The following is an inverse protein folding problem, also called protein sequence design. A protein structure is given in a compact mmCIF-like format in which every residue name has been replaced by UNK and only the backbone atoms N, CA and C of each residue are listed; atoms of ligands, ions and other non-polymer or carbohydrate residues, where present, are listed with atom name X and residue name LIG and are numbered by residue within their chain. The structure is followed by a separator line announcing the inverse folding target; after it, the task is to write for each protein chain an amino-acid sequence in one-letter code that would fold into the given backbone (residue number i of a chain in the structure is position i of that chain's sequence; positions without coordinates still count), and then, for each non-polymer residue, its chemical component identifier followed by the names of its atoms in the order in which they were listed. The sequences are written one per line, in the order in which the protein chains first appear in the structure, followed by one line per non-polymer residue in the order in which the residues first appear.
data_IF_366450442302
#
_entry.id   IF_366450442302
#
_cell.length_a   1.000
_cell.length_b   1.000
_cell.length_c   1.000
_cell.angle_alpha   90.00
_cell.angle_beta   90.00
_cell.angle_gamma   90.00
#
_symmetry.space_group_name_H-M   'P 1'
#
loop_
_entity.id
_entity.type
_entity.pdbx_description
1 polymer ?
#
# COMPACT_ATOMS: atom_id res chain seq x y z
N UNK A 1 41.07 -58.53 -36.42
CA UNK A 1 39.68 -57.87 -35.93
C UNK A 1 39.21 -56.64 -36.80
N UNK A 2 39.67 -56.51 -37.99
CA UNK A 2 38.66 -56.61 -39.23
C UNK A 2 36.97 -56.01 -38.36
N UNK A 3 36.29 -55.06 -38.97
CA UNK A 3 36.49 -54.32 -40.33
C UNK A 3 35.00 -53.39 -40.01
N UNK A 4 35.33 -52.33 -40.43
CA UNK A 4 34.10 -51.61 -41.19
C UNK A 4 32.92 -51.44 -41.13
N UNK A 5 31.92 -50.58 -40.63
CA UNK A 5 30.53 -50.38 -40.97
C UNK A 5 30.49 -49.07 -41.40
N UNK A 6 30.12 -48.65 -42.54
CA UNK A 6 30.28 -47.54 -43.10
C UNK A 6 28.31 -47.61 -42.95
N UNK A 7 27.73 -46.68 -42.55
CA UNK A 7 26.57 -46.36 -42.83
C UNK A 7 26.30 -44.69 -43.63
N UNK A 8 26.41 -44.21 -44.83
CA UNK A 8 25.98 -43.28 -45.86
C UNK A 8 25.14 -42.37 -45.56
N UNK A 9 24.96 -41.07 -44.98
CA UNK A 9 23.68 -40.24 -44.75
C UNK A 9 23.65 -39.69 -45.91
N UNK A 10 22.73 -39.89 -46.83
CA UNK A 10 22.06 -39.48 -48.17
C UNK A 10 21.09 -39.25 -47.72
N UNK A 11 20.15 -37.90 -47.38
CA UNK A 11 19.90 -36.97 -48.09
C UNK A 11 18.50 -36.96 -48.66
N UNK A 12 17.36 -35.80 -48.02
CA UNK A 12 16.38 -35.05 -48.68
C UNK A 12 16.39 -34.29 -47.67
N UNK A 13 16.37 -32.74 -48.25
CA UNK A 13 15.42 -31.78 -49.04
C UNK A 13 14.14 -31.75 -48.01
N UNK A 14 13.78 -30.64 -47.62
CA UNK A 14 12.40 -29.99 -48.70
C UNK A 14 11.75 -28.35 -47.85
N UNK A 15 11.75 -27.61 -48.79
CA UNK A 15 10.64 -26.17 -48.64
C UNK A 15 10.41 -25.71 -46.84
N UNK A 16 10.30 -24.62 -46.78
CA UNK A 16 9.97 -23.11 -47.76
C UNK A 16 9.87 -22.28 -46.30
N UNK A 17 9.71 -21.52 -47.03
CA UNK A 17 9.67 -19.83 -46.38
C UNK A 17 8.30 -19.73 -45.52
N UNK A 18 8.22 -18.96 -44.23
CA UNK A 18 7.42 -18.43 -43.90
C UNK A 18 7.74 -17.27 -43.20
N UNK A 19 7.08 -15.94 -43.89
CA UNK A 19 7.40 -14.92 -43.35
C UNK A 19 7.34 -14.54 -41.78
N UNK A 20 8.53 -13.93 -41.72
CA UNK A 20 8.70 -12.90 -40.24
C UNK A 20 7.80 -11.64 -40.11
N UNK A 21 6.38 -12.22 -40.19
CA UNK A 21 5.54 -11.30 -39.76
C UNK A 21 4.87 -11.14 -38.72
N UNK A 22 5.16 -9.72 -37.87
CA UNK A 22 4.50 -9.91 -36.55
C UNK A 22 4.32 -10.89 -35.27
N UNK A 23 4.71 -10.78 -34.35
CA UNK A 23 4.65 -10.59 -32.99
C UNK A 23 5.10 -9.29 -32.64
N UNK A 24 4.37 -8.33 -32.57
CA UNK A 24 3.68 -7.38 -31.54
C UNK A 24 3.55 -8.05 -29.73
N UNK A 25 4.52 -8.25 -29.19
CA UNK A 25 4.56 -8.41 -28.00
C UNK A 25 3.20 -8.15 -27.40
N UNK A 26 2.22 -8.48 -27.23
CA UNK A 26 0.93 -7.61 -25.68
C UNK A 26 1.78 -7.87 -24.63
N UNK A 27 1.48 -6.45 -24.29
CA UNK A 27 1.33 -6.18 -23.17
C UNK A 27 1.11 -6.92 -22.04
N UNK A 28 1.30 -7.95 -21.50
CA UNK A 28 0.63 -8.77 -20.40
C UNK A 28 0.22 -7.15 -19.32
N UNK A 29 -1.46 -6.86 -19.53
CA UNK A 29 -1.95 -6.31 -18.38
C UNK A 29 -1.36 -6.61 -17.10
N UNK A 30 -0.14 -7.12 -16.59
CA UNK A 30 0.34 -7.34 -14.63
C UNK A 30 -0.29 -6.14 -14.45
N UNK A 31 -1.71 -6.41 -13.33
CA UNK A 31 -2.18 -5.72 -12.90
C UNK A 31 -1.53 -4.95 -11.45
N UNK A 32 -1.02 -4.10 -11.31
CA UNK A 32 0.28 -3.86 -10.54
C UNK A 32 -0.66 -4.63 -8.90
N UNK A 33 0.17 -4.91 -8.05
CA UNK A 33 0.03 -6.03 -6.29
C UNK A 33 -1.47 -4.93 -5.91
N UNK A 34 -2.73 -4.60 -6.01
CA UNK A 34 -3.77 -4.40 -5.37
C UNK A 34 -3.51 -4.30 -4.18
N UNK A 35 -2.73 -3.13 -3.56
CA UNK A 35 -3.22 -3.14 -2.02
C UNK A 35 -4.30 -3.74 -1.59
N UNK A 36 -4.85 -4.49 -0.18
CA UNK A 36 -6.34 -5.08 -0.33
C UNK A 36 -6.62 -4.14 0.63
N UNK A 37 -6.08 -3.18 1.71
CA UNK A 37 -6.57 -1.74 2.31
C UNK A 37 -7.24 -0.84 1.92
N UNK A 38 -7.52 -0.97 0.14
CA UNK A 38 -7.77 -0.20 -0.48
C UNK A 38 -9.37 0.22 -0.16
N UNK A 39 -10.01 -1.18 -0.48
CA UNK A 39 -11.30 -1.70 -0.05
C UNK A 39 -11.66 -1.37 1.67
N UNK A 40 -12.99 -0.34 1.58
CA UNK A 40 -12.98 -0.06 3.20
C UNK A 40 -13.71 -1.33 3.76
N UNK A 41 -13.84 -2.12 3.27
CA UNK A 41 -14.64 -3.57 3.56
C UNK A 41 -13.39 -4.47 4.63
N UNK A 42 -12.00 -4.40 3.94
CA UNK A 42 -11.03 -5.14 4.42
C UNK A 42 -10.56 -4.29 5.24
N UNK A 43 -10.93 -3.15 5.11
CA UNK A 43 -9.74 -2.17 6.19
C UNK A 43 -10.52 -1.67 8.00
N UNK A 44 -12.24 -1.97 7.45
CA UNK A 44 -13.16 -2.64 8.93
C UNK A 44 -13.41 -4.05 9.46
N UNK A 45 -12.52 -5.11 8.91
CA UNK A 45 -12.79 -6.30 8.87
C UNK A 45 -11.29 -6.46 10.03
N UNK A 46 -10.38 -5.58 9.41
CA UNK A 46 -9.26 -5.77 9.92
C UNK A 46 -8.87 -5.14 11.43
N UNK A 47 -9.70 -4.10 11.24
CA UNK A 47 -9.86 -3.43 12.62
C UNK A 47 -11.08 -3.47 13.31
N UNK A 48 -11.71 -4.14 13.23
CA UNK A 48 -12.87 -5.35 13.87
C UNK A 48 -12.03 -5.97 14.65
N UNK A 49 -10.64 -7.30 14.10
CA UNK A 49 -9.92 -8.33 14.41
C UNK A 49 -9.13 -7.64 15.51
N UNK A 50 -8.58 -6.71 15.38
CA UNK A 50 -7.62 -6.20 16.65
C UNK A 50 -8.34 -5.49 17.51
N UNK A 51 -9.50 -4.97 17.77
CA UNK A 51 -10.07 -4.67 18.15
C UNK A 51 -11.02 -5.48 19.17
N UNK A 52 -11.28 -6.72 18.57
CA UNK A 52 -11.44 -7.65 19.58
C UNK A 52 -10.28 -8.60 20.45
N UNK A 53 -9.01 -8.76 19.54
CA UNK A 53 -8.29 -9.57 20.39
C UNK A 53 -7.53 -8.34 21.13
N UNK A 54 -7.40 -6.78 21.42
CA UNK A 54 -7.13 -6.37 22.34
C UNK A 54 -8.45 -5.33 23.27
N UNK A 55 -9.69 -6.42 23.33
CA UNK A 55 -10.38 -6.01 24.12
C UNK A 55 -10.79 -4.67 23.96
N UNK A 56 -10.56 -3.81 22.91
CA UNK A 56 -10.80 -2.65 22.88
C UNK A 56 -12.58 -2.31 22.56
N UNK A 57 -13.32 -2.02 23.41
CA UNK A 57 -15.05 -1.66 23.41
C UNK A 57 -14.97 -0.04 22.89
N UNK A 58 -15.84 0.39 21.78
CA UNK A 58 -16.09 1.47 21.55
C UNK A 58 -15.72 2.01 21.02
N UNK A 59 -14.36 2.27 20.74
CA UNK A 59 -13.19 3.37 20.18
C UNK A 59 -12.76 2.38 19.14
N UNK A 60 -11.74 3.15 18.06
CA UNK A 60 -10.78 2.77 17.03
C UNK A 60 -9.66 2.42 17.69
N UNK A 61 -8.96 1.49 17.40
CA UNK A 61 -7.60 1.08 17.90
C UNK A 61 -6.51 2.20 17.41
N UNK A 62 -5.78 2.56 18.58
CA UNK A 62 -4.77 3.85 18.29
C UNK A 62 -4.03 3.66 17.29
N UNK A 63 -3.43 4.45 16.76
CA UNK A 63 -2.35 4.45 15.85
C UNK A 63 -0.74 4.25 16.44
N UNK A 64 -0.45 4.23 17.65
CA UNK A 64 0.51 3.70 18.03
C UNK A 64 0.30 1.96 18.03
N UNK A 65 -0.83 1.74 18.64
CA UNK A 65 -0.74 0.18 18.72
C UNK A 65 -0.69 -0.44 17.18
N UNK A 66 -1.34 0.41 16.22
CA UNK A 66 -1.33 -0.22 14.51
C UNK A 66 0.22 -0.31 13.97
N UNK A 67 0.86 0.68 14.46
CA UNK A 67 2.52 0.75 14.26
C UNK A 67 3.20 -0.25 15.15
N UNK A 68 3.49 -0.56 16.23
CA UNK A 68 3.82 -1.57 17.08
C UNK A 68 3.34 -3.01 16.42
N UNK A 69 2.07 -3.01 15.57
CA UNK A 69 1.69 -4.46 15.24
C UNK A 69 2.10 -4.75 13.71
N UNK A 70 2.89 -3.83 13.05
CA UNK A 70 3.46 -3.15 11.63
C UNK A 70 2.41 -3.30 10.65
N UNK A 71 1.23 -2.73 11.04
CA UNK A 71 0.02 -2.00 10.38
C UNK A 71 0.48 -1.27 9.67
N UNK A 72 1.47 -0.49 9.22
CA UNK A 72 1.63 0.91 8.42
C UNK A 72 1.39 1.17 7.58
N UNK A 73 0.58 -0.10 6.35
CA UNK A 73 0.35 0.16 5.31
C UNK A 73 -1.16 0.49 5.86
N UNK A 74 -1.61 -0.54 6.73
CA UNK A 74 -3.62 -0.02 7.03
C UNK A 74 -3.43 1.38 7.36
N UNK A 75 -2.45 1.85 8.31
CA UNK A 75 -2.82 3.28 8.47
C UNK A 75 -2.83 4.30 6.94
N UNK A 76 -1.44 4.25 6.50
CA UNK A 76 -1.38 5.13 4.97
C UNK A 76 -2.73 4.80 4.11
N UNK A 77 -3.16 3.98 4.11
CA UNK A 77 -4.27 3.54 3.13
C UNK A 77 -5.37 4.10 3.94
N UNK A 78 -5.78 4.29 5.97
CA UNK A 78 -7.20 4.89 6.01
C UNK A 78 -6.48 6.45 6.12
N UNK A 79 -5.22 6.86 6.13
CA UNK A 79 -5.41 8.25 6.16
C UNK A 79 -5.25 8.80 4.65
N UNK A 80 -5.13 8.09 3.41
CA UNK A 80 -4.64 8.97 2.03
C UNK A 80 -5.68 8.32 1.39
N UNK A 81 -6.67 6.95 1.63
CA UNK A 81 -8.23 6.55 1.09
C UNK A 81 -9.63 6.88 1.68
N UNK A 82 -9.09 6.74 2.65
CA UNK A 82 -10.45 6.75 4.06
C UNK A 82 -10.75 7.62 4.33
N UNK A 83 -10.04 9.09 4.25
CA UNK A 83 -10.52 10.37 4.91
C UNK A 83 -9.82 10.50 6.41
N UNK A 84 -8.88 9.61 6.67
CA UNK A 84 -8.12 9.56 8.21
C UNK A 84 -8.94 8.39 9.10
N UNK A 85 -8.75 8.38 10.12
CA UNK A 85 -9.35 7.94 11.29
C UNK A 85 -10.82 7.87 12.00
N UNK A 86 -10.88 9.68 11.66
CA UNK A 86 -12.01 10.29 12.39
C UNK A 86 -13.15 9.70 11.09
N UNK A 87 -12.85 9.52 9.99
CA UNK A 87 -13.79 9.71 9.06
C UNK A 87 -14.17 7.80 8.77
N UNK A 88 -13.21 7.01 9.14
CA UNK A 88 -13.02 5.62 9.78
C UNK A 88 -14.14 5.89 10.42
N UNK A 89 -13.78 6.36 11.43
CA UNK A 89 -14.70 5.96 12.59
C UNK A 89 -16.48 6.18 12.93
N UNK A 90 -16.40 7.64 12.03
CA UNK A 90 -18.04 7.96 11.79
C UNK A 90 -18.52 6.67 10.99
N UNK A 91 -17.69 6.23 10.12
CA UNK A 91 -18.51 4.81 9.27
C UNK A 91 -18.76 3.95 9.69
N UNK A 92 -17.88 3.66 10.82
CA UNK A 92 -18.38 2.72 11.65
C UNK A 92 -19.29 2.78 12.98
N UNK A 93 -19.65 3.82 13.03
CA UNK A 93 -20.88 3.95 13.58
C UNK A 93 -20.36 4.56 15.32
N UNK A 94 -19.08 4.85 15.44
CA UNK A 94 -18.52 5.68 16.42
C UNK A 94 -18.88 6.98 16.90
N UNK A 95 -18.95 7.36 18.01
CA UNK A 95 -19.41 8.69 18.25
C UNK A 95 -18.17 9.49 18.59
N UNK A 96 -18.28 10.74 17.89
CA UNK A 96 -17.13 11.77 17.64
C UNK A 96 -17.30 12.89 18.79
N UNK A 97 -16.65 13.29 19.69
CA UNK A 97 -16.95 14.33 20.16
C UNK A 97 -16.12 15.63 19.46
N UNK A 98 -17.06 16.71 19.21
CA UNK A 98 -17.22 17.17 17.72
C UNK A 98 -15.92 18.27 18.39
N UNK A 99 -15.87 18.73 19.75
CA UNK A 99 -15.33 19.53 20.58
C UNK A 99 -13.88 19.13 20.59
N UNK A 100 -13.64 18.13 20.94
CA UNK A 100 -12.60 17.00 21.04
C UNK A 100 -11.71 17.02 19.71
N UNK A 101 -12.06 16.72 18.84
CA UNK A 101 -11.53 17.02 17.01
C UNK A 101 -11.49 18.09 17.36
N UNK A 102 -12.27 19.56 16.89
CA UNK A 102 -11.74 21.08 17.53
C UNK A 102 -10.39 21.71 17.83
N UNK A 103 -10.51 20.90 19.37
CA UNK A 103 -9.62 21.11 20.35
C UNK A 103 -8.24 20.50 19.72
N UNK A 104 -8.49 19.46 18.83
CA UNK A 104 -7.08 18.56 18.46
C UNK A 104 -6.55 19.43 17.50
N UNK A 105 -7.48 19.95 16.22
CA UNK A 105 -7.22 20.88 14.76
C UNK A 105 -6.54 22.16 15.73
N UNK A 106 -7.07 22.79 16.61
CA UNK A 106 -6.27 24.27 17.02
C UNK A 106 -5.27 23.98 17.44
N UNK A 107 -5.00 22.58 18.43
CA UNK A 107 -3.52 22.18 18.96
C UNK A 107 -2.37 21.62 17.74
N UNK A 108 -2.70 21.00 16.91
CA UNK A 108 -1.88 20.66 15.37
C UNK A 108 -1.57 21.76 14.57
N UNK A 109 -2.43 22.77 14.65
CA UNK A 109 -1.93 23.69 13.88
C UNK A 109 -1.18 24.89 14.54
N UNK A 110 -1.60 24.81 15.96
CA UNK A 110 -0.63 25.53 16.71
C UNK A 110 1.10 25.09 16.97
N UNK A 111 1.19 23.60 17.00
CA UNK A 111 2.30 22.90 17.07
C UNK A 111 3.12 23.07 15.86
N UNK A 112 2.51 23.37 14.50
CA UNK A 112 3.22 23.57 13.20
C UNK A 112 3.83 24.34 12.98
N UNK A 113 2.99 25.71 13.49
CA UNK A 113 3.01 26.96 13.53
C UNK A 113 4.74 27.59 14.87
N UNK A 114 4.60 26.81 15.48
CA UNK A 114 5.73 26.61 16.71
C UNK A 114 6.91 26.08 15.78
N UNK A 115 6.67 25.13 15.59
CA UNK A 115 7.95 24.30 14.87
C UNK A 115 8.14 25.44 13.69
N UNK A 116 7.76 25.79 12.66
CA UNK A 116 8.20 26.90 11.48
C UNK A 116 8.94 27.91 12.25
N UNK A 117 8.17 28.72 13.27
CA UNK A 117 9.26 29.52 14.07
C UNK A 117 10.60 28.83 14.79
N UNK A 118 10.27 27.85 15.18
CA UNK A 118 11.68 27.28 15.71
C UNK A 118 12.76 27.26 14.30
N UNK A 119 12.66 26.83 13.95
CA UNK A 119 12.71 26.22 12.38
C UNK A 119 13.80 27.60 11.74
N UNK A 120 12.74 29.15 11.79
CA UNK A 120 12.89 29.96 11.50
C UNK A 120 13.99 30.75 11.90
N UNK A 121 13.95 30.76 13.36
CA UNK A 121 14.96 31.28 14.24
C UNK A 121 16.14 30.68 14.10
N UNK A 122 15.94 29.18 14.22
CA UNK A 122 17.74 28.28 14.15
C UNK A 122 18.27 28.80 12.69
N UNK A 123 17.36 29.18 11.42
CA UNK A 123 18.24 29.78 10.24
C UNK A 123 18.75 30.92 9.97
N UNK A 124 17.95 31.84 11.37
CA UNK A 124 18.23 33.21 11.39
C UNK A 124 19.12 32.97 12.31
N UNK A 125 20.93 32.41 12.54
CA UNK A 125 21.57 32.57 13.61
C UNK A 125 21.90 34.23 14.19
N UNK A 126 20.82 34.74 14.80
CA UNK A 126 21.24 35.74 15.45
C UNK A 126 22.88 35.60 16.48
N UNK A 127 23.82 35.78 16.03
CA UNK A 127 24.83 36.05 16.94
C UNK A 127 25.04 35.41 18.49
#
# INVERSE_FOLDING_TARGET
MLSVLARRFVGAVSTCATPLCAAVRGFSTQKPPVNPFYDFNNVTKELRRISEEYHIRDRLPETALLEDLGYKQLIKAIRKKHGGFGAVALKMGFKLDADKMEIHRKLTARAKRRHQRHLRLKMHRIF
#
